data_IF_659990005933
#
_entry.id   IF_659990005933
#
_cell.length_a   1.000
_cell.length_b   1.000
_cell.length_c   1.000
_cell.angle_alpha   90.00
_cell.angle_beta   90.00
_cell.angle_gamma   90.00
#
_symmetry.space_group_name_H-M   'P 1'
#
loop_
_entity.id
_entity.type
_entity.pdbx_description
1 polymer ?
#
# COMPACT_ATOMS: atom_id res chain seq x y z
N UNK A 1 2.30 15.72 -5.28
CA UNK A 1 3.94 14.78 -5.52
C UNK A 1 5.13 15.66 -5.69
N UNK A 2 6.68 15.84 -5.39
CA UNK A 2 7.76 16.44 -5.95
C UNK A 2 8.40 15.80 -7.07
N UNK A 3 8.10 16.40 -7.95
CA UNK A 3 8.94 15.87 -9.31
C UNK A 3 10.58 15.60 -9.28
N UNK A 4 10.65 16.16 -8.38
CA UNK A 4 12.47 15.46 -8.15
C UNK A 4 12.87 14.42 -7.21
N UNK A 5 11.69 13.71 -7.23
CA UNK A 5 11.57 12.42 -5.87
C UNK A 5 13.17 11.56 -6.81
N UNK A 6 13.03 11.08 -8.16
CA UNK A 6 13.83 10.24 -8.34
C UNK A 6 15.00 10.46 -8.28
N UNK A 7 15.53 11.91 -8.08
CA UNK A 7 16.95 12.32 -8.49
C UNK A 7 17.20 12.71 -6.23
N UNK A 8 16.20 12.60 -5.73
CA UNK A 8 16.79 12.46 -4.51
C UNK A 8 17.03 11.13 -3.87
N UNK A 9 16.22 10.06 -4.29
CA UNK A 9 16.14 8.82 -4.21
C UNK A 9 17.48 8.54 -4.65
N UNK A 10 18.47 8.57 -5.85
CA UNK A 10 19.21 8.61 -6.31
C UNK A 10 20.83 9.08 -5.56
N UNK A 11 20.60 10.01 -5.32
CA UNK A 11 21.27 10.95 -4.34
C UNK A 11 21.63 10.05 -3.34
N UNK A 12 20.89 9.54 -2.20
CA UNK A 12 21.05 9.16 -1.38
C UNK A 12 21.29 7.64 -1.46
N UNK A 13 21.32 6.94 -3.00
CA UNK A 13 21.66 5.75 -2.86
C UNK A 13 23.17 6.15 -2.99
N UNK A 14 23.71 6.90 -3.71
CA UNK A 14 24.68 7.04 -4.30
C UNK A 14 25.87 7.48 -3.55
N UNK A 15 25.29 8.69 -2.25
CA UNK A 15 25.72 9.41 -0.80
C UNK A 15 26.06 8.05 -0.04
N UNK A 16 25.30 7.61 0.09
CA UNK A 16 24.62 6.79 1.91
C UNK A 16 24.60 5.20 1.77
N UNK A 17 24.83 4.66 0.48
CA UNK A 17 24.92 3.31 0.02
C UNK A 17 23.34 2.98 0.56
N UNK A 18 22.42 3.46 0.51
CA UNK A 18 20.66 3.14 0.86
C UNK A 18 20.61 1.28 0.49
N UNK A 19 19.60 0.58 1.05
CA UNK A 19 19.71 -0.85 0.76
C UNK A 19 17.95 -1.13 0.64
N UNK A 20 17.78 0.14 1.54
CA UNK A 20 15.80 0.29 1.07
C UNK A 20 15.39 1.26 1.30
N UNK A 21 14.02 1.55 0.20
CA UNK A 21 13.32 2.64 0.29
C UNK A 21 12.17 2.41 0.66
N UNK A 22 11.38 2.61 1.22
CA UNK A 22 10.16 3.02 1.84
C UNK A 22 9.61 3.98 0.73
N UNK A 23 8.78 4.08 0.07
CA UNK A 23 7.70 5.22 -0.91
C UNK A 23 6.34 5.17 -0.60
N UNK A 24 5.65 6.05 0.09
CA UNK A 24 4.41 5.93 0.15
C UNK A 24 3.64 6.55 -0.58
N UNK A 25 2.36 6.19 -0.59
CA UNK A 25 2.13 7.35 -1.96
C UNK A 25 0.37 6.96 -1.92
N UNK A 26 -0.29 8.15 -2.54
CA UNK A 26 -2.10 8.15 -2.58
C UNK A 26 -2.39 7.02 -3.64
N UNK A 27 -1.04 6.80 -4.57
CA UNK A 27 -1.50 6.21 -6.15
C UNK A 27 -2.76 7.09 -7.15
N UNK A 28 -2.76 8.60 -6.79
CA UNK A 28 -3.09 9.10 -7.83
C UNK A 28 -2.31 9.61 -8.98
N UNK A 29 -1.52 9.48 -9.35
CA UNK A 29 -0.88 9.26 -10.54
C UNK A 29 -0.19 8.08 -11.12
N UNK A 30 -0.81 7.25 -11.71
CA UNK A 30 -0.48 5.81 -12.05
C UNK A 30 0.74 5.42 -12.71
N UNK A 31 0.96 6.26 -13.99
CA UNK A 31 1.74 6.31 -14.75
C UNK A 31 3.13 6.81 -14.46
N UNK A 32 3.08 8.33 -13.25
CA UNK A 32 4.31 8.89 -12.71
C UNK A 32 4.90 7.73 -11.95
N UNK A 33 4.12 6.85 -11.12
CA UNK A 33 5.02 6.24 -9.68
C UNK A 33 5.23 5.25 -10.57
N UNK A 34 4.78 4.36 -12.02
CA UNK A 34 5.36 3.20 -12.21
C UNK A 34 6.99 3.86 -13.07
N UNK A 35 7.01 5.28 -13.88
CA UNK A 35 7.90 5.63 -14.36
C UNK A 35 8.80 5.62 -13.01
N UNK A 36 8.64 6.46 -12.30
CA UNK A 36 9.77 6.85 -10.68
C UNK A 36 10.22 4.87 -10.41
N UNK A 37 9.57 4.26 -9.97
CA UNK A 37 9.93 3.03 -9.60
C UNK A 37 10.59 2.51 -11.24
N UNK A 38 10.34 2.26 -12.32
CA UNK A 38 11.37 2.00 -13.29
C UNK A 38 12.95 3.08 -13.52
N UNK A 39 12.85 4.15 -13.25
CA UNK A 39 14.04 4.84 -13.50
C UNK A 39 14.75 4.61 -11.93
N UNK A 40 14.25 4.27 -10.85
CA UNK A 40 14.88 3.64 -9.86
C UNK A 40 15.92 2.72 -9.39
N UNK A 41 14.76 1.67 -10.57
CA UNK A 41 15.54 0.15 -10.37
C UNK A 41 16.58 0.27 -11.44
N UNK A 42 16.45 1.27 -13.06
CA UNK A 42 17.34 1.24 -13.44
C UNK A 42 19.04 1.70 -12.59
N UNK A 43 18.94 2.71 -12.07
CA UNK A 43 19.46 3.45 -11.21
C UNK A 43 20.54 3.56 -9.82
N UNK A 44 19.56 2.64 -9.48
CA UNK A 44 20.13 1.56 -7.65
C UNK A 44 19.46 0.44 -7.89
N UNK A 45 20.36 -0.39 -8.72
CA UNK A 45 20.08 -1.82 -8.87
C UNK A 45 20.06 -2.53 -7.65
N UNK A 46 21.10 -2.45 -6.82
CA UNK A 46 21.00 -2.87 -5.41
C UNK A 46 20.29 -2.53 -4.06
N UNK A 47 19.33 -1.62 -4.91
CA UNK A 47 18.47 -1.12 -3.39
C UNK A 47 17.07 -2.01 -4.04
N UNK A 48 16.36 -2.06 -2.46
CA UNK A 48 15.10 -2.44 -2.87
C UNK A 48 14.31 -1.51 -2.69
N UNK A 49 12.92 -1.14 -3.39
CA UNK A 49 11.83 -0.06 -3.21
C UNK A 49 10.31 -0.89 -2.55
N UNK A 50 10.11 -0.39 -1.61
CA UNK A 50 8.67 -0.91 -1.07
C UNK A 50 7.46 0.15 -1.50
N UNK A 51 6.96 0.21 -2.88
CA UNK A 51 5.83 0.44 -2.93
C UNK A 51 4.86 0.98 -1.94
N UNK A 52 4.43 1.65 -1.30
CA UNK A 52 3.13 1.78 -0.07
C UNK A 52 1.81 2.40 -0.93
N UNK A 53 1.16 1.84 -0.87
CA UNK A 53 -0.25 2.46 -1.51
C UNK A 53 -1.55 2.68 -0.92
N UNK A 54 -1.72 4.06 -0.51
CA UNK A 54 -3.10 4.00 0.47
C UNK A 54 -4.58 3.55 -0.14
N UNK A 55 -4.92 2.68 0.09
CA UNK A 55 -6.07 2.35 -0.16
C UNK A 55 -7.14 1.83 0.89
N UNK A 56 -7.59 2.40 1.14
CA UNK A 56 -8.74 2.16 2.67
C UNK A 56 -10.18 1.70 2.58
N UNK A 57 -10.31 0.92 1.50
CA UNK A 57 -11.70 0.12 1.21
C UNK A 57 -12.47 0.37 -0.40
N UNK A 58 -13.18 -0.25 -0.41
CA UNK A 58 -14.00 0.48 -2.14
C UNK A 58 -14.55 1.37 -2.05
N UNK A 59 -14.51 1.54 -3.64
CA UNK A 59 -15.23 2.66 -3.89
C UNK A 59 -15.30 4.19 -3.53
N UNK A 60 -16.51 4.23 -3.19
CA UNK A 60 -16.93 5.55 -2.51
C UNK A 60 -16.62 5.58 -0.78
N UNK A 61 -16.12 4.60 -0.12
CA UNK A 61 -16.00 4.40 1.00
C UNK A 61 -14.15 4.74 1.15
N UNK A 62 -13.31 4.33 0.10
CA UNK A 62 -12.08 4.62 0.25
C UNK A 62 -12.21 6.40 -0.31
N UNK A 63 -13.18 6.61 -1.16
CA UNK A 63 -13.34 8.30 -1.67
C UNK A 63 -13.30 9.33 -0.50
N UNK A 64 -14.15 8.86 0.25
CA UNK A 64 -14.62 9.62 1.60
C UNK A 64 -13.95 9.20 2.92
N UNK A 65 -13.09 8.64 2.96
CA UNK A 65 -12.59 8.61 3.80
C UNK A 65 -10.76 9.34 3.63
N UNK A 66 -10.68 9.47 2.81
CA UNK A 66 -9.46 10.38 1.88
C UNK A 66 -10.35 11.34 1.19
N UNK A 67 -11.29 12.00 1.24
CA UNK A 67 -11.60 13.08 0.88
C UNK A 67 -11.41 13.62 -0.44
N UNK A 68 -11.26 12.31 -1.52
CA UNK A 68 -10.95 12.91 -3.15
C UNK A 68 -11.73 11.87 -3.85
N UNK A 69 -12.42 12.21 -4.58
CA UNK A 69 -13.90 11.24 -5.60
C UNK A 69 -13.17 11.24 -6.43
N UNK A 70 -13.01 10.01 -6.92
CA UNK A 70 -12.41 9.10 -8.24
C UNK A 70 -11.12 8.75 -7.72
N UNK A 71 -10.86 8.71 -6.36
CA UNK A 71 -9.70 8.08 -5.76
C UNK A 71 -9.17 6.82 -5.93
N UNK A 72 -10.05 6.08 -5.63
CA UNK A 72 -10.22 4.13 -5.39
C UNK A 72 -9.49 3.94 -6.81
N UNK A 73 -10.23 4.31 -7.57
CA UNK A 73 -9.91 3.49 -9.10
C UNK A 73 -8.63 4.14 -9.38
N UNK A 74 -7.96 5.27 -9.15
CA UNK A 74 -6.61 5.54 -9.27
C UNK A 74 -5.69 4.77 -8.91
N UNK A 75 -5.60 4.86 -7.51
CA UNK A 75 -4.84 4.02 -6.83
C UNK A 75 -4.89 2.20 -7.01
N UNK A 76 -6.26 1.86 -7.28
CA UNK A 76 -6.56 0.64 -7.80
C UNK A 76 -5.46 0.62 -9.47
N UNK A 77 -5.48 1.06 -9.77
CA UNK A 77 -4.77 1.33 -11.36
C UNK A 77 -3.41 1.42 -11.11
N UNK A 78 -2.75 1.95 -10.08
CA UNK A 78 -1.77 1.96 -9.60
C UNK A 78 -1.21 0.61 -9.64
N UNK A 79 -1.97 0.21 -8.19
CA UNK A 79 -1.68 -1.19 -7.55
C UNK A 79 -1.46 -2.74 -9.07
N UNK A 80 -2.43 -2.20 -9.58
CA UNK A 80 -2.11 -3.01 -10.76
C UNK A 80 -1.37 -3.08 -11.92
N UNK A 81 -0.83 -2.05 -12.17
CA UNK A 81 -0.10 -1.66 -12.70
C UNK A 81 1.48 -1.89 -11.90
N UNK A 82 1.72 -1.78 -11.05
CA UNK A 82 2.99 -1.77 -10.21
C UNK A 82 3.16 -3.59 -9.76
N UNK A 83 1.62 -4.13 -9.89
CA UNK A 83 1.48 -5.78 -9.53
C UNK A 83 1.57 -6.21 -11.20
N UNK A 84 1.33 -5.73 -11.86
CA UNK A 84 1.89 -6.36 -13.35
C UNK A 84 3.05 -5.84 -13.79
N UNK A 85 3.94 -5.24 -13.51
CA UNK A 85 5.15 -4.89 -14.45
C UNK A 85 5.96 -5.27 -13.91
N UNK A 86 6.03 -5.85 -12.32
CA UNK A 86 7.38 -5.84 -11.08
C UNK A 86 7.03 -6.85 -10.62
N UNK A 87 5.59 -8.55 -11.22
CA UNK A 87 5.98 -9.29 -10.54
C UNK A 87 7.05 -10.13 -10.00
N UNK A 88 7.77 -10.10 -10.95
CA UNK A 88 9.11 -11.09 -11.18
C UNK A 88 10.23 -9.91 -10.61
N UNK A 89 10.60 -8.98 -10.12
CA UNK A 89 11.28 -8.38 -9.71
C UNK A 89 11.43 -8.36 -8.21
N UNK A 90 12.44 -9.05 -7.88
CA UNK A 90 12.33 -9.09 -6.15
C UNK A 90 13.01 -8.20 -5.66
N UNK A 91 12.92 -7.22 -6.37
CA UNK A 91 13.54 -5.68 -5.76
C UNK A 91 12.73 -4.74 -5.36
N UNK A 92 10.91 -5.17 -6.04
CA UNK A 92 9.81 -4.35 -6.14
C UNK A 92 9.24 -4.68 -5.11
N UNK A 93 8.83 -4.35 -3.92
CA UNK A 93 7.77 -4.74 -2.90
C UNK A 93 6.73 -3.74 -3.37
N UNK A 94 5.39 -4.35 -3.34
CA UNK A 94 4.19 -3.45 -3.26
C UNK A 94 3.39 -3.90 -1.76
N UNK A 95 3.15 -3.07 -1.53
CA UNK A 95 2.49 -2.53 0.14
C UNK A 95 0.82 -2.01 -0.04
N UNK A 96 -0.05 -2.52 0.20
CA UNK A 96 -1.11 -1.48 0.19
C UNK A 96 -1.15 -1.70 1.84
N UNK A 97 -1.55 -0.04 2.32
CA UNK A 97 -1.50 0.36 3.75
C UNK A 97 -2.97 0.70 3.70
N UNK A 98 -3.60 0.44 4.79
CA UNK A 98 -5.30 0.53 4.88
C UNK A 98 -5.54 1.25 6.07
N UNK A 99 -5.95 2.20 6.57
CA UNK A 99 -6.52 2.39 7.64
C UNK A 99 -7.57 2.17 8.27
N UNK A 100 -8.02 1.51 9.40
CA UNK A 100 -9.63 1.21 10.04
C UNK A 100 -10.22 2.57 10.61
N UNK A 101 -11.71 2.63 10.17
CA UNK A 101 -11.99 3.73 10.28
C UNK A 101 -13.16 3.19 10.66
N UNK A 102 -14.63 3.61 11.19
CA UNK A 102 -15.99 3.60 11.03
C UNK A 102 -16.78 3.45 9.67
N UNK A 103 -15.56 4.08 8.72
CA UNK A 103 -16.09 4.22 7.49
C UNK A 103 -16.37 2.59 6.46
N UNK A 104 -14.82 2.26 7.27
CA UNK A 104 -14.67 0.69 6.50
C UNK A 104 -14.55 -0.36 6.89
N UNK A 105 -14.82 -0.34 8.39
CA UNK A 105 -14.90 -1.53 9.69
C UNK A 105 -15.55 -2.70 9.33
N UNK A 106 -16.70 -2.19 8.52
CA UNK A 106 -17.97 -3.93 7.95
C UNK A 106 -17.33 -4.07 6.97
N UNK A 107 -16.47 -3.76 6.03
CA UNK A 107 -15.77 -4.34 4.56
C UNK A 107 -14.40 -4.61 4.68
N UNK A 108 -13.90 -4.56 6.24
CA UNK A 108 -12.33 -4.68 5.80
C UNK A 108 -11.68 -5.95 5.26
N UNK A 109 -12.68 -7.14 5.98
CA UNK A 109 -12.07 -8.50 5.78
C UNK A 109 -12.39 -9.21 4.29
N UNK A 110 -13.68 -8.41 3.92
CA UNK A 110 -13.86 -8.61 2.37
C UNK A 110 -12.80 -8.16 1.41
N UNK A 111 -12.85 -6.59 1.65
CA UNK A 111 -11.78 -5.87 0.98
C UNK A 111 -10.02 -6.74 1.26
N UNK A 112 -9.64 -6.66 2.02
CA UNK A 112 -8.39 -8.05 1.97
C UNK A 112 -8.45 -8.88 1.15
N UNK A 113 -9.77 -9.76 1.39
CA UNK A 113 -9.65 -11.14 0.41
C UNK A 113 -9.83 -10.75 -0.87
N UNK A 114 -10.38 -10.12 -1.12
CA UNK A 114 -9.91 -8.95 -2.78
C UNK A 114 -8.69 -8.91 -3.04
N UNK A 115 -8.24 -7.48 -2.58
CA UNK A 115 -7.08 -7.61 -2.59
C UNK A 115 -6.36 -8.82 -2.61
N UNK A 116 -5.94 -9.73 -1.84
CA UNK A 116 -5.01 -10.73 -2.01
C UNK A 116 -5.36 -11.71 -3.49
N UNK A 117 -6.58 -11.84 -3.17
CA UNK A 117 -6.75 -12.67 -4.55
C UNK A 117 -6.84 -11.64 -6.10
N UNK A 118 -6.48 -10.64 -6.10
CA UNK A 118 -6.60 -9.89 -7.39
C UNK A 118 -5.32 -9.19 -7.92
N UNK A 119 -4.50 -9.20 -6.72
CA UNK A 119 -3.00 -8.18 -7.29
C UNK A 119 -1.81 -8.92 -6.39
N UNK A 120 -1.08 -9.19 -7.10
CA UNK A 120 0.38 -9.79 -6.71
C UNK A 120 0.95 -8.71 -5.37
N UNK A 121 0.41 -8.41 -4.39
CA UNK A 121 1.25 -7.93 -2.98
C UNK A 121 2.25 -8.97 -2.24
N UNK A 122 3.01 -7.78 -1.96
CA UNK A 122 4.25 -8.37 -1.45
C UNK A 122 3.77 -8.46 0.51
N UNK A 123 2.43 -7.36 0.61
CA UNK A 123 2.42 -7.17 1.73
C UNK A 123 0.87 -6.40 1.88
N UNK A 124 -0.13 -6.74 2.84
CA UNK A 124 -1.11 -5.16 3.05
C UNK A 124 -0.99 -5.19 4.64
N UNK A 125 -0.83 -3.79 5.02
CA UNK A 125 -0.57 -3.35 6.38
C UNK A 125 -1.81 -2.82 6.56
N UNK A 126 -2.46 -3.00 8.33
CA UNK A 126 -3.83 -2.97 8.09
C UNK A 126 -3.67 -2.13 9.68
N UNK A 127 -3.81 -0.91 9.84
CA UNK A 127 -3.76 0.43 11.27
C UNK A 127 -5.00 0.57 11.58
N UNK A 128 -5.14 0.75 12.82
CA UNK A 128 -6.38 1.37 13.38
C UNK A 128 -6.12 3.06 13.28
N UNK A 129 -6.95 3.86 13.10
CA UNK A 129 -6.55 5.36 12.96
C UNK A 129 -5.80 5.78 14.43
N UNK A 130 -4.82 6.73 14.33
CA UNK A 130 -4.26 7.18 15.30
C UNK A 130 -4.05 8.61 15.70
N UNK A 131 -4.03 9.25 16.74
CA UNK A 131 -4.08 10.61 16.68
C UNK A 131 -5.47 11.54 16.89
N UNK A 132 -5.59 13.12 16.26
CA UNK A 132 -6.43 13.73 16.08
C UNK A 132 -7.13 13.83 15.00
N UNK A 133 -8.45 13.26 14.66
CA UNK A 133 -9.69 13.22 13.73
C UNK A 133 -9.73 14.46 13.29
N UNK A 134 -10.21 14.93 12.21
CA UNK A 134 -11.28 15.94 11.85
C UNK A 134 -12.39 15.80 12.14
N UNK A 135 -13.13 14.32 12.21
CA UNK A 135 -14.69 14.44 12.34
C UNK A 135 -14.32 13.54 13.66
N UNK A 136 -15.09 13.95 15.21
CA UNK A 136 -15.21 13.26 16.25
C UNK A 136 -15.89 12.08 15.94
N UNK A 137 -15.42 10.56 16.74
CA UNK A 137 -15.98 9.03 16.53
C UNK A 137 -15.49 8.41 15.35
N UNK A 138 -14.38 9.27 14.46
CA UNK A 138 -13.77 8.38 13.29
C UNK A 138 -13.16 7.10 13.90
N UNK A 139 -12.62 7.12 14.59
CA UNK A 139 -12.00 6.22 15.51
C UNK A 139 -12.70 5.42 16.70
N UNK A 140 -13.96 5.43 16.91
CA UNK A 140 -14.99 4.69 17.72
C UNK A 140 -14.60 2.89 17.46
N UNK A 141 -13.42 2.87 17.43
CA UNK A 141 -12.95 1.16 17.32
C UNK A 141 -13.04 0.44 19.00
N UNK A 142 -14.16 -0.28 19.78
CA UNK A 142 -13.43 -1.03 20.57
C UNK A 142 -12.86 -2.05 20.27
N UNK A 143 -11.84 -2.44 21.65
CA UNK A 143 -11.37 -3.86 21.29
C UNK A 143 -11.65 -4.91 21.17
N UNK A 144 -13.37 -5.61 21.24
CA UNK A 144 -13.62 -6.39 20.84
C UNK A 144 -13.54 -6.81 19.24
N UNK A 145 -13.77 -5.86 18.17
CA UNK A 145 -13.84 -5.33 17.00
C UNK A 145 -12.54 -5.74 16.48
N UNK A 146 -11.78 -4.77 16.72
CA UNK A 146 -10.08 -4.85 16.46
C UNK A 146 -9.44 -6.70 16.76
N UNK A 147 -9.87 -7.20 17.82
CA UNK A 147 -9.57 -8.55 17.84
C UNK A 147 -10.53 -9.49 16.91
N UNK A 148 -11.42 -9.06 16.46
CA UNK A 148 -12.10 -10.14 15.68
C UNK A 148 -11.56 -9.48 14.37
N UNK A 149 -11.53 -8.42 13.81
CA UNK A 149 -10.42 -8.30 12.59
C UNK A 149 -9.35 -8.69 12.09
N UNK A 150 -8.65 -8.98 13.44
CA UNK A 150 -7.13 -9.56 13.91
C UNK A 150 -7.04 -10.92 13.55
N UNK A 151 -8.37 -11.45 14.51
CA UNK A 151 -8.54 -13.26 14.18
C UNK A 151 -9.28 -13.24 12.36
N UNK A 152 -9.67 -12.54 12.02
CA UNK A 152 -10.52 -13.16 10.59
C UNK A 152 -9.64 -12.64 9.76
N UNK A 153 -8.48 -11.64 9.64
CA UNK A 153 -7.52 -11.52 9.32
C UNK A 153 -6.33 -12.33 9.10
N UNK A 154 -6.21 -12.72 10.18
CA UNK A 154 -4.93 -13.79 10.26
C UNK A 154 -4.25 -15.16 9.39
N UNK A 155 -5.34 -15.70 8.67
CA UNK A 155 -5.61 -16.63 7.17
C UNK A 155 -4.93 -15.75 6.60
N UNK A 156 -5.40 -14.91 6.14
CA UNK A 156 -4.89 -13.63 5.07
C UNK A 156 -3.42 -13.62 5.32
N UNK A 157 -2.92 -13.29 6.40
CA UNK A 157 -1.67 -12.47 6.68
C UNK A 157 -0.38 -13.73 6.07
N UNK A 158 -1.02 -14.85 6.90
CA UNK A 158 0.21 -16.37 6.96
C UNK A 158 -0.02 -16.66 5.00
N UNK A 159 -1.13 -15.96 4.55
CA UNK A 159 -0.97 -16.53 2.76
C UNK A 159 0.06 -15.71 2.34
N UNK A 160 -0.22 -14.33 2.86
CA UNK A 160 1.24 -13.38 2.23
C UNK A 160 2.40 -13.91 2.60
N UNK A 161 2.62 -13.94 3.81
CA UNK A 161 3.94 -14.91 4.27
C UNK A 161 4.94 -15.76 3.70
N UNK A 162 3.67 -16.66 3.07
CA UNK A 162 4.01 -18.25 1.97
C UNK A 162 4.27 -17.13 0.87
N UNK A 163 3.61 -16.75 0.41
CA UNK A 163 4.01 -16.17 -1.27
C UNK A 163 5.45 -15.39 -0.91
N UNK A 164 5.55 -14.69 -0.28
CA UNK A 164 6.97 -13.87 -0.11
C UNK A 164 8.22 -15.07 -0.10
N UNK A 165 8.04 -16.54 0.92
CA UNK A 165 9.03 -17.30 0.46
C UNK A 165 9.15 -17.95 -0.63
N UNK A 166 7.97 -17.94 -1.08
CA UNK A 166 8.18 -18.67 -2.84
C UNK A 166 9.02 -17.99 -3.60
N UNK A 167 8.69 -16.34 -3.82
CA UNK A 167 9.44 -15.86 -4.80
C UNK A 167 10.74 -15.37 -4.27
N UNK A 168 11.46 -15.54 -3.29
CA UNK A 168 12.87 -15.99 -2.32
C UNK A 168 13.58 -17.03 -3.21
#
# INVERSE_FOLDING_TARGET
>A
LREDLPEILEMFYRNNQIKDVNMPTNGLKPDRVIEWVKRFRINCPDCSINVSISLDGFGDTHDTQRGVPGNFYKAADTIRKISEHFKDDGKVLLNVATVITKYNIDQINDFMMWMYGRFHLSTHTIEAARGVTREDGVKALDESTLRRIQDEAAPIYRAYAKRMVSNT
#
